data_IF_248746099519
#
_entry.id   IF_248746099519
#
_cell.length_a   1.000
_cell.length_b   1.000
_cell.length_c   1.000
_cell.angle_alpha   90.00
_cell.angle_beta   90.00
_cell.angle_gamma   90.00
#
_symmetry.space_group_name_H-M   'P 1'
#
loop_
_entity.id
_entity.type
_entity.pdbx_description
1 polymer ?
#
# COMPACT_ATOMS: atom_id res chain seq x y z
N UNK A 1 16.95 11.85 3.50
CA UNK A 1 16.01 12.31 2.45
C UNK A 1 16.51 12.56 1.58
N UNK A 2 16.48 12.25 -0.12
CA UNK A 2 17.04 12.87 -1.46
C UNK A 2 15.89 14.21 -1.33
N UNK A 3 16.61 15.33 -1.97
CA UNK A 3 15.41 16.81 -2.41
C UNK A 3 14.23 15.99 -2.88
N UNK A 4 14.41 15.54 -4.12
CA UNK A 4 13.78 14.86 -5.09
C UNK A 4 12.54 13.79 -4.08
N UNK A 5 12.69 13.38 -3.33
CA UNK A 5 11.93 12.79 -2.45
C UNK A 5 10.73 13.75 -1.50
N UNK A 6 11.01 14.62 -0.92
CA UNK A 6 10.11 15.77 -0.28
C UNK A 6 9.90 16.84 -1.64
N UNK A 7 10.21 16.86 -2.76
CA UNK A 7 9.19 17.43 -3.75
C UNK A 7 8.01 16.51 -4.55
N UNK A 8 8.32 15.32 -4.22
CA UNK A 8 7.05 14.14 -4.78
C UNK A 8 6.07 14.64 -3.22
N UNK A 9 6.35 14.19 -2.15
CA UNK A 9 5.63 14.36 -1.11
C UNK A 9 4.96 15.37 -1.07
N UNK A 10 5.33 16.96 -1.63
CA UNK A 10 4.85 18.03 -1.34
C UNK A 10 4.09 18.09 -2.87
N UNK A 11 4.58 17.76 -3.91
CA UNK A 11 3.75 17.61 -5.20
C UNK A 11 2.25 16.65 -5.07
N UNK A 12 2.20 15.37 -4.51
CA UNK A 12 1.17 14.88 -3.89
C UNK A 12 0.21 15.43 -2.95
N UNK A 13 0.91 16.15 -2.04
CA UNK A 13 -0.40 17.14 -0.89
C UNK A 13 -0.76 18.11 -1.70
N UNK A 14 -0.79 18.36 -3.10
CA UNK A 14 -1.59 19.39 -3.99
C UNK A 14 -2.77 18.89 -3.97
N UNK A 15 -3.57 19.53 -4.53
CA UNK A 15 -5.08 19.10 -5.38
C UNK A 15 -5.02 18.16 -6.56
N UNK A 16 -4.13 18.96 -7.47
CA UNK A 16 -3.26 18.06 -8.50
C UNK A 16 -2.88 17.11 -8.40
N UNK A 17 -1.73 16.98 -7.41
CA UNK A 17 -1.41 15.72 -7.00
C UNK A 17 -2.02 14.34 -6.27
N UNK A 18 -2.69 15.37 -5.46
CA UNK A 18 -3.63 14.28 -4.77
C UNK A 18 -4.85 13.23 -6.22
N UNK A 19 -5.51 13.94 -7.00
CA UNK A 19 -6.05 13.40 -8.04
C UNK A 19 -5.49 13.05 -8.94
N UNK A 20 -3.67 13.30 -9.25
CA UNK A 20 -2.87 12.36 -10.03
C UNK A 20 -3.13 11.10 -9.22
N UNK A 21 -2.76 10.83 -8.10
CA UNK A 21 -2.55 9.78 -7.08
C UNK A 21 -4.00 8.81 -6.91
N UNK A 22 -4.70 9.25 -7.02
CA UNK A 22 -6.35 8.76 -7.17
C UNK A 22 -6.84 7.98 -8.42
N UNK A 23 -6.83 8.34 -9.59
CA UNK A 23 -6.84 8.38 -10.62
C UNK A 23 -6.00 7.70 -11.99
N UNK A 24 -4.69 7.97 -11.84
CA UNK A 24 -4.07 7.99 -13.02
C UNK A 24 -2.80 7.08 -12.78
N UNK A 25 -2.21 7.42 -11.52
CA UNK A 25 -1.17 6.67 -10.89
C UNK A 25 -1.30 5.26 -10.77
N UNK A 26 -2.47 4.61 -10.49
CA UNK A 26 -2.49 2.88 -9.91
C UNK A 26 -2.79 2.98 -11.68
N UNK A 27 -3.25 3.38 -12.64
CA UNK A 27 -3.42 2.90 -13.87
C UNK A 27 -1.77 2.70 -14.63
N UNK A 28 -0.91 3.85 -14.77
CA UNK A 28 0.34 3.89 -14.98
C UNK A 28 1.10 2.68 -14.19
N UNK A 29 0.78 2.33 -12.86
CA UNK A 29 1.37 1.31 -12.30
C UNK A 29 1.19 0.03 -12.45
N UNK A 30 0.03 -0.39 -12.86
CA UNK A 30 -0.62 -1.68 -13.72
C UNK A 30 0.50 -1.73 -15.10
N UNK A 31 0.82 -1.22 -15.57
CA UNK A 31 1.50 -0.92 -16.83
C UNK A 31 3.11 -1.54 -16.39
N UNK A 32 3.63 -0.54 -15.69
CA UNK A 32 4.77 -0.26 -15.26
C UNK A 32 5.51 -1.25 -14.73
N UNK A 33 4.90 -1.07 -13.49
CA UNK A 33 5.19 -2.71 -12.70
C UNK A 33 5.79 -3.76 -13.29
N UNK A 34 4.90 -4.75 -14.04
CA UNK A 34 5.12 -5.88 -13.97
C UNK A 34 6.74 -5.88 -15.09
N UNK A 35 6.75 -5.51 -16.31
CA UNK A 35 7.92 -5.15 -17.02
C UNK A 35 9.23 -5.19 -15.84
N UNK A 36 9.21 -3.96 -14.96
CA UNK A 36 9.90 -3.28 -14.15
C UNK A 36 10.50 -4.11 -12.78
N UNK A 37 9.35 -5.70 -12.45
CA UNK A 37 10.18 -6.02 -11.18
C UNK A 37 8.89 -5.31 -10.05
N UNK A 38 8.83 -4.52 -10.41
CA UNK A 38 8.37 -3.42 -8.92
C UNK A 38 9.46 -2.43 -8.63
N UNK A 39 10.30 -2.49 -10.04
CA UNK A 39 11.05 -1.44 -9.60
C UNK A 39 11.21 -0.10 -9.39
N UNK A 40 10.33 0.24 -10.91
CA UNK A 40 9.99 1.70 -11.38
C UNK A 40 8.20 1.73 -10.95
N UNK A 41 7.63 3.04 -10.14
CA UNK A 41 6.51 3.02 -9.82
C UNK A 41 6.10 4.39 -10.54
N UNK A 42 4.72 4.72 -10.37
CA UNK A 42 4.44 6.53 -10.98
C UNK A 42 4.53 7.35 -9.52
N UNK A 43 5.37 7.21 -8.74
CA UNK A 43 5.43 7.65 -7.28
C UNK A 43 7.32 7.28 -7.00
N UNK A 44 8.17 6.78 -7.34
CA UNK A 44 9.56 6.70 -7.64
C UNK A 44 9.99 4.95 -7.63
N UNK A 45 10.87 4.92 -7.31
CA UNK A 45 11.38 3.44 -7.62
C UNK A 45 11.41 3.02 -6.12
N UNK A 46 10.94 1.51 -6.43
CA UNK A 46 10.61 0.36 -5.20
C UNK A 46 9.76 1.28 -4.05
N UNK A 47 8.83 2.13 -4.15
CA UNK A 47 7.95 2.30 -3.43
C UNK A 47 6.60 1.62 -3.61
N UNK A 48 5.80 0.93 -4.95
CA UNK A 48 4.45 0.54 -4.84
C UNK A 48 5.13 -0.99 -5.45
N UNK A 49 4.28 -1.78 -5.61
CA UNK A 49 4.08 -3.43 -5.58
C UNK A 49 2.48 -3.69 -6.00
N UNK A 50 2.63 -4.46 -6.79
CA UNK A 50 1.22 -5.42 -7.10
C UNK A 50 1.23 -6.25 -6.36
N UNK A 51 -0.22 -6.15 -5.49
CA UNK A 51 -1.10 -7.16 -4.32
C UNK A 51 -2.11 -7.61 -5.08
N UNK A 52 -2.11 -8.87 -5.46
CA UNK A 52 -3.36 -9.61 -5.96
C UNK A 52 -3.53 -10.44 -5.05
N UNK A 53 -4.78 -10.09 -4.66
CA UNK A 53 -5.40 -11.06 -3.66
C UNK A 53 -7.28 -11.32 -3.80
N UNK A 54 -7.25 -12.42 -3.26
CA UNK A 54 -9.09 -12.89 -3.61
C UNK A 54 -10.41 -12.39 -3.34
N UNK A 55 -11.05 -11.70 -3.91
CA UNK A 55 -12.05 -10.95 -3.51
C UNK A 55 -13.18 -11.77 -2.29
N UNK A 56 -13.20 -11.14 -1.63
CA UNK A 56 -14.19 -11.35 -0.32
C UNK A 56 -16.00 -12.33 -0.77
N UNK A 57 -16.31 -11.10 -1.41
CA UNK A 57 -17.83 -11.70 -1.92
C UNK A 57 -17.65 -12.61 -2.80
N UNK A 58 -16.36 -12.34 -4.50
CA UNK A 58 -16.38 -12.71 -5.56
C UNK A 58 -15.69 -14.25 -6.25
N UNK A 59 -14.97 -14.71 -5.18
CA UNK A 59 -13.75 -15.33 -5.26
C UNK A 59 -12.18 -15.24 -6.42
N UNK A 60 -12.79 -14.03 -6.98
CA UNK A 60 -11.95 -13.13 -8.32
C UNK A 60 -10.66 -13.38 -7.85
N UNK A 61 -9.66 -13.31 -8.76
CA UNK A 61 -9.16 -12.98 -8.37
C UNK A 61 -8.48 -10.75 -8.73
N UNK A 62 -8.14 -9.79 -7.50
CA UNK A 62 -7.83 -8.83 -8.39
C UNK A 62 -6.60 -8.23 -7.65
N UNK A 63 -5.94 -7.85 -8.50
CA UNK A 63 -4.68 -6.90 -8.29
C UNK A 63 -4.76 -5.40 -8.22
N UNK A 64 -3.97 -5.20 -7.25
CA UNK A 64 -3.84 -3.67 -6.71
C UNK A 64 -2.51 -3.30 -6.62
N UNK A 65 -1.98 -2.21 -7.39
CA UNK A 65 -0.75 -0.96 -7.05
C UNK A 65 -0.90 -0.81 -5.49
N UNK A 66 -0.09 -1.12 -4.66
CA UNK A 66 -0.18 -0.41 -3.13
C UNK A 66 1.23 -0.01 -2.65
N UNK A 67 1.80 0.67 -1.93
CA UNK A 67 2.86 1.35 -1.42
C UNK A 67 3.04 0.20 -0.28
N UNK A 68 4.15 -0.44 -0.66
CA UNK A 68 4.58 -1.61 0.15
C UNK A 68 6.04 -1.30 1.07
N UNK A 69 5.90 -1.12 2.45
CA UNK A 69 7.21 -1.02 3.14
C UNK A 69 7.97 -1.66 3.61
N UNK A 70 9.14 -2.34 3.21
CA UNK A 70 10.08 -3.10 4.03
C UNK A 70 9.95 -3.02 5.64
N UNK A 71 9.72 -4.24 6.17
CA UNK A 71 9.66 -4.00 7.67
C UNK A 71 10.39 -5.59 8.09
N UNK A 72 10.84 -5.70 9.31
CA UNK A 72 11.45 -6.94 9.80
C UNK A 72 11.31 -8.30 9.25
N UNK A 73 10.24 -8.37 9.35
CA UNK A 73 9.35 -9.79 8.92
C UNK A 73 8.55 -9.50 8.10
N UNK A 74 8.74 -9.10 7.02
CA UNK A 74 7.87 -8.63 5.92
C UNK A 74 7.76 -7.11 4.79
N UNK A 75 6.61 -7.09 4.82
CA UNK A 75 6.13 -6.34 3.95
C UNK A 75 4.56 -5.47 4.90
N UNK A 76 4.89 -4.03 4.62
CA UNK A 76 3.49 -3.54 5.35
C UNK A 76 2.89 -2.78 4.36
N UNK A 77 1.55 -3.29 4.40
CA UNK A 77 0.06 -2.12 3.30
C UNK A 77 -0.58 -1.46 4.42
N UNK A 78 -0.40 -0.36 3.83
CA UNK A 78 -1.64 0.76 5.08
C UNK A 78 -3.23 0.98 4.01
N UNK A 79 -3.99 0.01 5.02
CA UNK A 79 -5.08 0.75 4.01
C UNK A 79 -5.74 2.28 4.61
N UNK A 80 -4.88 2.94 4.01
CA UNK A 80 -4.97 4.27 3.82
C UNK A 80 -5.95 5.10 2.97
N UNK A 81 -6.29 4.26 2.09
CA UNK A 81 -7.25 4.62 0.56
C UNK A 81 -7.55 6.52 0.48
N UNK A 82 -5.88 6.85 0.81
CA UNK A 82 -5.98 8.31 0.57
C UNK A 82 -6.53 9.00 1.67
N UNK A 83 -6.79 9.07 2.79
CA UNK A 83 -7.59 9.29 3.79
C UNK A 83 -9.39 9.65 3.23
N UNK A 84 -9.72 8.59 2.30
CA UNK A 84 -11.42 8.35 2.16
C UNK A 84 -11.83 7.79 3.15
N UNK A 85 -13.41 8.29 3.56
CA UNK A 85 -14.37 7.37 4.36
C UNK A 85 -14.67 5.74 4.66
N UNK A 86 -14.44 5.33 2.79
CA UNK A 86 -14.45 4.03 2.68
C UNK A 86 -13.15 3.47 2.68
N UNK A 87 -13.06 2.06 3.66
CA UNK A 87 -11.70 1.80 3.42
C UNK A 87 -11.59 0.60 1.95
N UNK A 88 -10.38 0.75 1.48
CA UNK A 88 -10.04 -0.01 0.15
C UNK A 88 -10.83 -1.47 0.46
N UNK A 89 -10.99 -2.02 -0.86
CA UNK A 89 -11.72 -2.73 -1.47
C UNK A 89 -10.62 -3.73 -1.29
N UNK A 90 -9.21 -4.34 -1.33
CA UNK A 90 -8.19 -5.14 -0.97
C UNK A 90 -8.74 -5.36 0.61
N UNK A 91 -8.60 -4.88 1.41
CA UNK A 91 -8.81 -5.23 2.99
C UNK A 91 -9.44 -6.08 3.46
N UNK A 92 -10.93 -5.75 2.60
CA UNK A 92 -11.70 -6.87 2.75
C UNK A 92 -11.59 -8.43 1.78
N UNK A 93 -10.79 -8.31 1.31
CA UNK A 93 -10.02 -9.58 0.53
C UNK A 93 -9.07 -9.90 1.78
N UNK A 94 -7.96 -9.52 1.85
CA UNK A 94 -7.19 -10.11 2.69
C UNK A 94 -8.11 -10.38 4.27
N UNK A 95 -8.55 -9.68 4.71
CA UNK A 95 -9.66 -10.32 5.57
C UNK A 95 -10.51 -11.38 5.48
N UNK A 96 -10.93 -11.47 4.31
CA UNK A 96 -11.42 -12.59 4.51
C UNK A 96 -10.55 -13.92 3.86
N UNK A 97 -9.64 -13.57 3.13
CA UNK A 97 -8.67 -14.57 2.47
C UNK A 97 -7.24 -14.33 2.39
N UNK A 98 -6.18 -14.22 3.85
CA UNK A 98 -5.26 -13.73 3.98
C UNK A 98 -4.12 -14.22 3.17
N UNK A 99 -4.40 -15.17 1.65
CA UNK A 99 -3.33 -15.30 1.21
C UNK A 99 -3.23 -14.49 -0.08
N UNK A 100 -2.25 -13.97 -0.25
CA UNK A 100 -2.03 -13.19 -1.42
C UNK A 100 -0.66 -12.87 -2.43
N UNK A 101 -0.44 -12.95 -3.46
CA UNK A 101 0.75 -13.09 -4.23
C UNK A 101 1.06 -11.43 -4.21
N UNK A 102 2.73 -11.64 -4.22
CA UNK A 102 3.34 -9.76 -4.19
C UNK A 102 3.92 -9.96 -5.46
N UNK A 103 4.37 -8.45 -6.06
CA UNK A 103 5.10 -8.52 -7.25
C UNK A 103 5.75 -7.17 -6.58
N UNK A 104 6.99 -7.24 -5.71
CA UNK A 104 7.91 -6.25 -5.48
C UNK A 104 9.39 -5.96 -5.27
N UNK A 105 9.97 -5.15 -6.16
CA UNK A 105 11.53 -5.63 -6.43
C UNK A 105 12.33 -6.69 -6.68
N UNK A 106 11.02 -8.03 -7.04
CA UNK A 106 11.55 -8.97 -7.07
C UNK A 106 10.60 -9.85 -7.37
N UNK A 107 10.85 -11.11 -8.45
CA UNK A 107 9.37 -11.85 -8.52
C UNK A 107 8.85 -11.88 -7.75
N UNK A 108 7.57 -12.38 -8.24
CA UNK A 108 6.07 -12.69 -7.54
C UNK A 108 5.99 -13.85 -7.01
N UNK A 109 5.73 -13.27 -5.75
CA UNK A 109 5.72 -14.60 -4.31
C UNK A 109 4.62 -14.77 -3.85
N UNK A 110 4.76 -15.59 -3.25
CA UNK A 110 3.19 -15.96 -2.16
C UNK A 110 3.47 -15.77 -0.68
N UNK A 111 2.70 -14.38 -0.18
CA UNK A 111 2.50 -14.12 1.27
C UNK A 111 1.28 -14.03 1.88
N UNK A 112 1.24 -14.34 3.37
CA UNK A 112 0.78 -14.01 3.80
C UNK A 112 0.10 -13.07 4.70
N UNK A 113 -1.29 -12.74 4.71
CA UNK A 113 -1.69 -11.21 5.70
C UNK A 113 -1.83 -11.43 7.33
N UNK A 114 -1.69 -10.38 7.37
CA UNK A 114 -1.82 -10.50 9.23
C UNK A 114 -2.49 -8.71 9.61
N UNK A 115 -3.41 -9.20 9.66
CA UNK A 115 -4.20 -7.80 10.59
C UNK A 115 -3.36 -7.43 11.53
N UNK A 116 -2.46 -6.00 11.75
CA UNK A 116 -2.04 -5.71 13.30
C UNK A 116 -2.71 -4.96 14.10
N UNK A 117 -2.51 -5.21 15.60
CA UNK A 117 -2.90 -4.71 16.33
C UNK A 117 -2.34 -4.11 17.69
N UNK A 118 -2.68 -3.89 18.29
CA UNK A 118 -2.21 -3.75 19.59
C UNK A 118 -0.73 -2.38 19.48
N UNK A 119 0.34 -3.04 20.47
CA UNK A 119 1.88 -2.09 20.12
C UNK A 119 2.23 -2.54 18.78
N UNK A 120 1.72 -3.98 17.85
CA UNK A 120 2.75 -4.32 16.38
C UNK A 120 1.74 -3.84 15.30
N UNK A 121 0.92 -3.16 15.72
CA UNK A 121 0.52 -2.00 14.62
C UNK A 121 0.69 -0.53 15.28
N UNK A 122 1.07 -0.12 16.47
CA UNK A 122 1.87 1.11 16.99
C UNK A 122 3.62 0.89 16.66
N UNK A 123 3.58 -0.01 16.17
CA UNK A 123 5.03 0.07 15.58
C UNK A 123 5.36 -0.03 14.33
N UNK A 124 4.18 -0.38 13.78
CA UNK A 124 4.51 -0.29 12.36
C UNK A 124 4.13 1.07 11.45
N UNK A 125 3.23 1.44 12.72
CA UNK A 125 2.53 2.93 12.01
C UNK A 125 3.67 4.07 12.13
N UNK A 126 4.34 4.11 13.04
CA UNK A 126 5.63 4.66 13.34
C UNK A 126 6.50 4.92 12.08
N UNK A 127 7.24 3.03 11.76
CA UNK A 127 7.82 2.75 10.81
C UNK A 127 6.84 3.39 9.41
N UNK A 128 5.38 3.29 9.11
CA UNK A 128 4.95 4.19 7.93
C UNK A 128 4.84 5.39 8.13
N UNK A 129 4.95 5.87 9.27
CA UNK A 129 4.39 7.82 9.22
C UNK A 129 6.03 8.03 9.01
N UNK A 130 7.26 7.42 9.20
CA UNK A 130 8.56 7.74 9.49
C UNK A 130 9.08 7.52 7.33
N UNK A 131 8.12 6.53 7.29
CA UNK A 131 8.68 6.56 5.50
C UNK A 131 7.36 7.46 4.52
N UNK A 132 6.20 7.72 5.28
CA UNK A 132 5.70 8.86 4.74
C UNK A 132 4.94 9.64 5.42
N UNK A 133 5.61 10.82 5.94
CA UNK A 133 4.09 12.04 6.97
C UNK A 133 2.89 11.96 6.43
N UNK A 134 2.72 12.08 5.32
CA UNK A 134 1.57 12.22 4.81
C UNK A 134 0.41 10.92 5.43
N UNK A 135 0.39 10.10 5.88
CA UNK A 135 -0.34 9.02 6.67
C UNK A 135 -0.86 9.59 7.82
N UNK A 136 -0.45 10.51 8.08
CA UNK A 136 -1.46 11.37 9.96
C UNK A 136 -2.09 12.16 9.12
N UNK A 137 -1.92 12.70 7.86
CA UNK A 137 -2.81 13.39 7.18
C UNK A 137 -4.62 12.58 6.99
N UNK A 138 -3.86 11.58 5.91
CA UNK A 138 -4.69 10.38 5.59
C UNK A 138 -5.45 9.64 7.04
N UNK A 139 -4.97 9.71 8.18
CA UNK A 139 -5.91 9.42 9.74
C UNK A 139 -6.71 10.55 9.88
N UNK A 140 -6.16 11.61 10.11
CA UNK A 140 -6.72 12.88 10.51
C UNK A 140 -8.59 13.17 9.53
N UNK A 141 -8.16 13.02 8.13
CA UNK A 141 -9.49 13.33 7.23
C UNK A 141 -10.19 11.97 7.18
N UNK A 142 -9.83 10.71 7.07
CA UNK A 142 -11.04 9.69 7.51
C UNK A 142 -11.81 9.30 8.88
N UNK A 143 -11.34 10.08 10.03
CA UNK A 143 -11.75 9.98 11.05
C UNK A 143 -12.98 9.81 11.34
N UNK A 144 -14.10 9.13 11.99
CA UNK A 144 -13.86 8.11 13.03
C UNK A 144 -13.63 7.01 11.92
N UNK A 145 -13.03 6.61 10.93
CA UNK A 145 -12.73 5.40 10.32
C UNK A 145 -11.16 5.16 10.70
N UNK A 146 -10.57 3.96 11.04
CA UNK A 146 -9.33 3.33 11.57
C UNK A 146 -8.68 3.00 10.23
N UNK A 147 -7.49 3.69 10.02
CA UNK A 147 -7.01 2.84 9.41
C UNK A 147 -6.12 1.46 9.49
N UNK A 148 -6.46 0.21 9.04
CA UNK A 148 -5.74 -0.86 8.94
C UNK A 148 -4.53 -1.31 8.36
N UNK A 149 -3.81 -1.66 9.23
CA UNK A 149 -2.43 -2.11 8.75
C UNK A 149 -2.30 -3.63 8.74
N UNK A 150 -1.71 -4.16 7.56
CA UNK A 150 -1.14 -5.59 7.35
C UNK A 150 0.06 -5.32 7.17
N UNK A 151 0.83 -6.48 7.77
CA UNK A 151 1.84 -7.55 7.54
C UNK A 151 1.59 -8.47 6.44
N UNK A 152 2.40 -8.62 5.70
CA UNK A 152 2.50 -9.39 4.48
C UNK A 152 3.78 -10.16 4.75
N UNK A 153 3.70 -11.53 5.20
CA UNK A 153 4.60 -12.42 5.47
C UNK A 153 5.05 -13.40 4.47
N UNK A 154 6.00 -13.53 3.79
CA UNK A 154 6.37 -14.57 2.73
C UNK A 154 6.14 -15.91 3.45
N UNK A 155 5.50 -16.87 2.16
CA UNK A 155 5.05 -18.12 2.60
C UNK A 155 6.41 -19.07 2.15
N UNK A 156 7.14 -19.52 2.91
CA UNK A 156 8.36 -20.18 2.63
C UNK A 156 8.04 -21.70 1.77
#
# INVERSE_FOLDING_TARGET
MRIHEVLIERAAMTRAGYQFLLHLAPRIDKVLIPPTGGRLSSVGIGKVGLVTTTGAKSGLQRTHPLTLIKDSDGLLAIGSNYGRAKHPAWRANLLAHPECTVEFMAPTAQYRAELLTGDARASAWATATDFYAGYERYRASCAPREIRVFRLRPVV
#
